data_IF_397650828437
#
_entry.id   IF_397650828437
#
_cell.length_a   1.000
_cell.length_b   1.000
_cell.length_c   1.000
_cell.angle_alpha   90.00
_cell.angle_beta   90.00
_cell.angle_gamma   90.00
#
_symmetry.space_group_name_H-M   'P 1'
#
loop_
_entity.id
_entity.type
_entity.pdbx_description
1 polymer ?
#
# COMPACT_ATOMS: atom_id res chain seq x y z
N UNK A 1 -16.44 -12.54 3.49
CA UNK A 1 -15.94 -11.77 2.19
C UNK A 1 -15.38 -10.40 2.09
N UNK A 2 -16.45 -9.80 2.78
CA UNK A 2 -16.13 -8.14 3.03
C UNK A 2 -15.40 -7.53 3.96
N UNK A 3 -15.54 -8.70 4.74
CA UNK A 3 -14.14 -8.07 6.47
C UNK A 3 -12.93 -8.42 5.34
N UNK A 4 -12.68 -9.87 4.81
CA UNK A 4 -11.46 -10.29 4.59
C UNK A 4 -11.20 -8.96 3.23
N UNK A 5 -12.06 -8.58 2.52
CA UNK A 5 -11.17 -7.52 1.36
C UNK A 5 -11.01 -5.98 2.22
N UNK A 6 -12.05 -5.99 3.41
CA UNK A 6 -11.38 -4.66 3.90
C UNK A 6 -10.37 -4.75 4.87
N UNK A 7 -9.82 -5.70 4.94
CA UNK A 7 -8.65 -5.68 5.97
C UNK A 7 -7.38 -5.74 5.05
N UNK A 8 -7.53 -6.60 3.91
CA UNK A 8 -6.56 -6.28 3.12
C UNK A 8 -6.41 -5.14 2.15
N UNK A 9 -7.50 -4.26 2.21
CA UNK A 9 -7.87 -3.18 1.61
C UNK A 9 -6.93 -1.95 2.78
N UNK A 10 -7.45 -1.87 4.45
CA UNK A 10 -6.71 -1.27 5.07
C UNK A 10 -5.27 -1.80 5.22
N UNK A 11 -4.73 -2.90 4.93
CA UNK A 11 -3.27 -3.01 5.09
C UNK A 11 -2.64 -2.59 3.83
N UNK A 12 -3.29 -3.01 2.98
CA UNK A 12 -2.41 -1.90 1.31
C UNK A 12 -2.52 -0.38 1.78
N UNK A 13 -3.89 -0.10 2.40
CA UNK A 13 -3.50 1.25 2.80
C UNK A 13 -2.32 1.90 3.65
N UNK A 14 -2.12 1.20 4.75
CA UNK A 14 -0.98 1.08 5.36
C UNK A 14 -0.17 1.14 5.08
N UNK A 15 0.55 0.00 3.92
CA UNK A 15 1.92 0.04 3.80
C UNK A 15 2.34 0.68 2.71
N UNK A 16 1.57 1.23 1.44
CA UNK A 16 1.57 2.73 1.10
C UNK A 16 1.99 3.75 1.17
N UNK A 17 1.06 4.27 2.07
CA UNK A 17 1.28 5.63 2.79
C UNK A 17 2.55 5.28 3.53
N UNK A 18 2.94 4.14 4.52
CA UNK A 18 4.45 3.91 5.00
C UNK A 18 5.61 4.10 3.82
N UNK A 19 5.66 3.67 2.46
CA UNK A 19 6.44 3.57 1.60
C UNK A 19 6.69 4.39 1.25
N UNK A 20 5.37 5.33 1.01
CA UNK A 20 5.68 6.76 0.46
C UNK A 20 6.48 7.71 1.75
N UNK A 21 5.84 7.61 2.51
CA UNK A 21 6.71 8.24 4.03
C UNK A 21 8.17 8.30 4.29
N UNK A 22 8.07 6.94 3.79
CA UNK A 22 9.98 6.45 4.03
C UNK A 22 10.74 7.04 2.91
N UNK A 23 10.22 6.97 1.85
CA UNK A 23 10.85 7.49 0.73
C UNK A 23 10.96 8.93 0.70
N UNK A 24 10.13 9.86 1.09
CA UNK A 24 9.93 11.65 1.57
C UNK A 24 11.14 11.56 2.55
N UNK A 25 11.18 10.98 3.85
CA UNK A 25 11.78 11.37 4.99
C UNK A 25 12.35 10.78 5.54
N UNK A 26 12.51 9.13 5.09
CA UNK A 26 13.36 8.10 6.06
C UNK A 26 12.79 7.50 7.40
N UNK A 27 12.17 6.16 7.01
CA UNK A 27 11.51 5.86 8.21
C UNK A 27 12.23 4.59 8.89
N UNK A 28 12.83 4.56 10.03
CA UNK A 28 13.55 3.86 10.37
C UNK A 28 13.05 2.23 10.94
N UNK A 29 11.50 2.78 11.44
CA UNK A 29 11.16 1.63 12.63
C UNK A 29 10.88 0.41 12.12
N UNK A 30 9.53 0.95 11.04
CA UNK A 30 8.51 -0.17 10.27
C UNK A 30 9.32 -0.84 8.69
N UNK A 31 10.19 0.19 8.39
CA UNK A 31 11.15 -0.59 6.76
C UNK A 31 10.69 -1.65 6.68
N UNK A 32 11.32 -2.94 7.89
CA UNK A 32 11.45 -4.26 7.53
C UNK A 32 10.18 -4.59 6.51
N UNK A 33 9.21 -4.54 6.99
CA UNK A 33 7.41 -4.64 7.00
C UNK A 33 6.42 -4.22 5.98
N UNK A 34 6.87 -2.47 5.93
CA UNK A 34 5.67 -1.71 5.73
C UNK A 34 6.86 -1.00 3.95
N UNK A 35 8.18 -1.92 3.92
CA UNK A 35 8.72 -0.79 2.57
C UNK A 35 8.96 -2.50 2.01
N UNK A 36 8.80 -3.35 2.05
CA UNK A 36 8.72 -4.53 1.36
C UNK A 36 8.59 -4.51 -0.22
N UNK A 37 7.56 -3.39 -0.56
CA UNK A 37 7.83 -3.20 -2.01
C UNK A 37 9.55 -2.23 -2.71
N UNK A 38 9.81 -1.32 -1.80
CA UNK A 38 11.06 -0.96 -2.31
C UNK A 38 12.27 -2.07 -2.07
N UNK A 39 11.77 -2.91 -1.25
CA UNK A 39 12.96 -3.63 -0.88
C UNK A 39 13.23 -5.03 -1.67
N UNK A 40 12.09 -5.52 -2.16
CA UNK A 40 11.62 -6.29 -2.22
C UNK A 40 11.68 -6.08 -4.29
N UNK A 41 10.50 -5.57 -4.51
CA UNK A 41 10.08 -5.19 -5.65
C UNK A 41 10.49 -3.93 -6.52
N UNK A 42 10.95 -2.82 -6.02
CA UNK A 42 11.74 -2.07 -7.04
C UNK A 42 13.24 -2.44 -7.60
N UNK A 43 13.91 -2.91 -6.52
CA UNK A 43 15.14 -3.38 -7.01
C UNK A 43 15.24 -4.58 -8.58
N UNK A 44 13.90 -5.55 -8.15
CA UNK A 44 13.78 -6.11 -9.65
C UNK A 44 12.59 -5.46 -10.87
N UNK A 45 12.49 -4.63 -10.48
CA UNK A 45 11.57 -3.82 -11.61
C UNK A 45 12.40 -2.56 -11.85
N UNK A 46 13.16 -2.42 -12.77
CA UNK A 46 14.40 -1.00 -13.19
C UNK A 46 13.38 -0.12 -13.47
N UNK A 47 11.93 -0.45 -14.13
CA UNK A 47 11.04 1.05 -14.55
C UNK A 47 10.23 1.56 -13.62
N UNK A 48 10.64 0.88 -12.30
CA UNK A 48 9.60 1.96 -10.89
C UNK A 48 10.79 2.39 -10.31
N UNK A 49 12.30 2.62 -10.44
CA UNK A 49 13.62 3.31 -10.12
C UNK A 49 13.20 4.90 -10.13
N UNK A 50 13.14 5.53 -9.24
CA UNK A 50 12.53 7.10 -9.47
C UNK A 50 11.13 6.98 -9.17
N UNK A 51 10.77 6.36 -9.63
CA UNK A 51 8.97 6.31 -9.23
C UNK A 51 8.35 5.86 -8.34
N UNK A 52 9.03 5.52 -6.94
CA UNK A 52 8.59 4.79 -5.98
C UNK A 52 8.04 5.42 -4.88
N UNK A 53 7.67 6.48 -4.92
CA UNK A 53 6.32 7.16 -4.59
C UNK A 53 5.36 7.20 -4.81
N UNK A 54 5.64 7.00 -6.39
CA UNK A 54 3.97 7.18 -7.38
C UNK A 54 3.89 5.57 -7.15
N UNK A 55 4.54 4.89 -6.71
CA UNK A 55 4.40 3.12 -6.40
C UNK A 55 3.62 2.78 -5.45
N UNK A 56 4.19 4.04 -4.26
CA UNK A 56 3.66 3.31 -2.54
C UNK A 56 2.29 4.02 -2.86
N UNK A 57 2.20 5.22 -2.97
CA UNK A 57 0.61 6.09 -3.74
C UNK A 57 0.06 5.13 -4.69
N UNK A 58 0.59 4.60 -5.28
CA UNK A 58 -0.76 3.73 -6.33
C UNK A 58 -1.05 2.55 -5.12
N UNK A 59 -0.30 1.66 -4.73
CA UNK A 59 -0.76 0.90 -3.01
C UNK A 59 -1.74 1.54 -2.51
N UNK A 60 -1.66 2.42 -1.67
CA UNK A 60 -2.35 3.12 -1.13
C UNK A 60 -3.62 3.75 -1.62
N UNK A 61 -3.94 3.99 -2.29
CA UNK A 61 -4.94 4.19 -3.79
C UNK A 61 -5.39 2.99 -4.21
N UNK A 62 -5.54 1.79 -3.93
CA UNK A 62 -5.80 0.90 -4.58
C UNK A 62 -6.57 0.48 -3.53
N UNK A 63 -5.39 0.09 -2.12
CA UNK A 63 -6.17 -0.21 -0.85
C UNK A 63 -7.12 0.59 -0.26
N UNK A 64 -7.30 1.61 -0.65
CA UNK A 64 -8.54 2.45 -0.26
C UNK A 64 -9.75 2.27 -0.84
N UNK A 65 -9.49 2.17 -2.02
CA UNK A 65 -10.44 1.30 -3.17
C UNK A 65 -10.71 0.55 -2.76
N UNK A 66 -9.88 -1.09 -2.12
CA UNK A 66 -10.76 -2.38 -1.63
C UNK A 66 -11.94 -2.01 -0.36
N UNK A 67 -11.20 -0.94 0.66
CA UNK A 67 -11.96 -0.20 1.87
C UNK A 67 -13.13 0.23 1.83
N UNK A 68 -13.27 0.81 0.36
CA UNK A 68 -14.64 1.74 0.33
C UNK A 68 -15.29 0.89 -1.04
N UNK A 69 -14.93 -0.57 -1.20
CA UNK A 69 -15.73 -1.80 -1.93
C UNK A 69 -16.39 -2.15 -0.71
N UNK A 70 -15.65 -2.48 0.02
CA UNK A 70 -15.63 -3.81 0.74
C UNK A 70 -16.90 -2.83 2.00
N UNK A 71 -16.99 -1.59 2.41
CA UNK A 71 -18.00 -0.84 3.03
C UNK A 71 -19.30 -1.13 1.89
N UNK A 72 -19.50 -0.72 0.84
CA UNK A 72 -20.62 -0.65 -0.29
C UNK A 72 -20.88 -2.25 -0.23
N UNK A 73 -20.31 -3.06 -0.49
CA UNK A 73 -20.86 -4.24 -0.32
C UNK A 73 -21.31 -4.97 0.90
N UNK A 74 -20.73 -4.21 1.90
CA UNK A 74 -21.52 -4.55 3.41
C UNK A 74 -23.15 -3.62 3.42
N UNK A 75 -22.93 -2.66 3.39
CA UNK A 75 -24.63 -1.82 3.22
C UNK A 75 -25.21 -2.29 1.88
N UNK A 76 -25.48 -2.94 0.93
CA UNK A 76 -25.98 -3.57 0.23
C UNK A 76 -26.75 -4.87 0.47
N UNK A 77 -26.29 -5.70 1.15
CA UNK A 77 -26.77 -7.18 1.82
C UNK A 77 -27.25 -6.59 3.27
#
# INVERSE_FOLDING_TARGET
>A
MARAVQFAGVFLLVIGVSGAIDHLAGQPVLAPVLNVFNRYVIPHVGFLAGFETFANLTVAAFGMGMVILARRSDSAG
#
